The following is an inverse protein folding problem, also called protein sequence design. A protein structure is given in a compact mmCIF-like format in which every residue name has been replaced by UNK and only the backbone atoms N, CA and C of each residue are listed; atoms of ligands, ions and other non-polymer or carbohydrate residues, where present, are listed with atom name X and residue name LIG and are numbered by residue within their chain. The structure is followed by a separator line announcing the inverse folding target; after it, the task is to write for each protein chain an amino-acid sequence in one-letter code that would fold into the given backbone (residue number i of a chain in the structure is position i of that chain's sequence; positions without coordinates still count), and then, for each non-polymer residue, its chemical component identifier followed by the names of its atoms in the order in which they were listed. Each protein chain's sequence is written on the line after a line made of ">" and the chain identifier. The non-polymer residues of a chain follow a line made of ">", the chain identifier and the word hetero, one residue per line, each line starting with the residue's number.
data_IF_563402069296
#
_entry.id   IF_563402069296
#
_cell.length_a   1.000
_cell.length_b   1.000
_cell.length_c   1.000
_cell.angle_alpha   90.00
_cell.angle_beta   90.00
_cell.angle_gamma   90.00
#
_symmetry.space_group_name_H-M   'P 1'
#
loop_
_entity.id
_entity.type
_entity.pdbx_description
1 polymer ?
#
# COMPACT_ATOMS: atom_id res chain seq x y z
N UNK A 1 16.73 31.25 59.61
CA UNK A 1 16.84 29.87 60.56
C UNK A 1 16.31 28.65 60.43
N UNK A 2 15.85 27.51 59.33
CA UNK A 2 15.31 26.12 59.46
C UNK A 2 16.46 25.50 60.40
N UNK A 3 16.18 24.76 60.91
CA UNK A 3 16.68 23.77 61.95
C UNK A 3 16.07 22.67 61.02
N UNK A 4 16.82 21.97 60.14
CA UNK A 4 16.38 20.21 59.77
C UNK A 4 16.55 19.56 61.48
N UNK A 5 14.98 18.94 61.29
CA UNK A 5 15.14 17.86 62.24
C UNK A 5 15.99 16.56 62.11
N UNK A 6 16.55 15.98 63.07
CA UNK A 6 17.17 14.85 62.13
C UNK A 6 16.73 13.94 62.85
N UNK A 7 15.59 13.07 61.53
CA UNK A 7 15.03 12.15 61.43
C UNK A 7 16.35 10.85 61.49
N UNK A 8 15.76 9.69 61.68
CA UNK A 8 16.39 8.09 62.22
C UNK A 8 17.33 7.90 61.07
N UNK A 9 18.61 7.23 60.90
CA UNK A 9 19.61 7.30 60.18
C UNK A 9 19.12 5.65 59.46
N UNK A 10 18.04 5.64 58.46
CA UNK A 10 17.84 4.61 57.65
C UNK A 10 18.86 4.34 56.98
N UNK A 11 19.14 3.29 56.38
CA UNK A 11 20.49 2.59 55.49
C UNK A 11 20.35 3.91 53.84
N UNK A 12 19.10 4.03 53.61
CA UNK A 12 18.98 5.62 52.50
C UNK A 12 19.60 6.81 52.77
N UNK A 13 19.38 6.88 53.89
CA UNK A 13 20.08 8.15 54.45
C UNK A 13 21.25 8.35 54.06
N UNK A 14 21.87 7.37 54.35
CA UNK A 14 23.64 6.77 54.47
C UNK A 14 23.77 6.95 52.77
N UNK A 15 23.18 6.04 52.24
CA UNK A 15 23.25 6.93 50.63
C UNK A 15 23.30 7.96 50.23
N UNK A 16 22.07 8.26 50.52
CA UNK A 16 21.99 10.23 50.16
C UNK A 16 23.11 10.67 50.65
N UNK A 17 23.55 11.07 51.63
CA UNK A 17 24.60 11.16 52.04
C UNK A 17 26.11 11.87 51.55
N UNK A 18 26.19 10.42 51.46
CA UNK A 18 27.16 9.98 50.36
C UNK A 18 27.28 10.33 49.00
N UNK A 19 26.07 10.32 48.56
CA UNK A 19 25.81 11.07 47.30
C UNK A 19 25.94 12.47 46.99
N UNK A 20 25.40 13.09 48.07
CA UNK A 20 25.25 14.47 48.24
C UNK A 20 26.89 14.87 48.42
N UNK A 21 27.73 14.11 49.38
CA UNK A 21 28.96 14.71 49.44
C UNK A 21 29.92 14.46 48.18
N UNK A 22 29.47 13.60 47.78
CA UNK A 22 30.54 13.05 46.66
C UNK A 22 30.26 13.99 45.84
N UNK A 23 28.61 14.39 45.62
CA UNK A 23 28.42 15.53 44.08
C UNK A 23 29.12 17.00 44.94
N UNK A 24 29.04 17.25 46.04
CA UNK A 24 29.39 18.33 46.46
C UNK A 24 31.31 18.38 46.57
N UNK A 25 32.07 17.48 46.74
CA UNK A 25 33.48 17.21 46.37
C UNK A 25 33.66 17.54 45.03
N UNK A 26 32.90 17.17 43.94
CA UNK A 26 33.00 17.02 42.43
C UNK A 26 32.79 18.63 42.20
N UNK A 27 31.76 19.19 42.48
CA UNK A 27 31.17 20.65 42.42
C UNK A 27 32.34 21.88 42.77
N UNK A 28 33.13 21.24 43.89
CA UNK A 28 34.00 22.09 44.57
C UNK A 28 35.51 21.78 43.60
N UNK A 29 35.83 20.66 43.78
CA UNK A 29 37.06 20.15 42.86
C UNK A 29 37.49 20.45 41.33
N UNK A 30 36.21 19.76 40.79
CA UNK A 30 36.00 19.95 39.50
C UNK A 30 35.17 21.13 38.14
N UNK A 31 34.10 21.27 38.97
CA UNK A 31 33.12 22.09 38.65
C UNK A 31 33.52 23.13 38.44
N UNK A 32 33.71 23.68 39.92
CA UNK A 32 34.32 25.34 39.73
C UNK A 32 35.10 26.06 39.47
N UNK A 33 36.57 25.18 39.64
CA UNK A 33 37.79 25.34 38.78
C UNK A 33 37.74 25.26 37.08
N UNK A 34 36.95 24.52 36.73
CA UNK A 34 36.19 24.24 35.06
C UNK A 34 35.84 25.84 34.95
N UNK A 35 34.31 25.56 35.60
CA UNK A 35 34.00 27.20 35.13
C UNK A 35 34.54 28.21 35.29
N UNK A 36 35.20 28.37 35.93
CA UNK A 36 35.89 30.00 36.56
C UNK A 36 37.42 29.94 35.15
N UNK A 37 37.33 28.71 34.80
CA UNK A 37 38.44 28.88 33.75
C UNK A 37 37.48 29.02 32.27
N UNK A 38 36.44 28.47 32.11
CA UNK A 38 35.56 28.82 31.12
C UNK A 38 35.28 30.43 30.76
N UNK A 39 34.62 31.42 32.08
CA UNK A 39 34.63 32.62 32.21
C UNK A 39 35.46 33.58 32.31
N UNK A 40 36.91 33.43 32.37
CA UNK A 40 38.18 33.87 32.49
C UNK A 40 38.56 33.87 30.96
N UNK A 41 38.20 33.00 30.33
CA UNK A 41 38.57 32.77 28.67
C UNK A 41 37.35 32.38 28.02
N UNK A 42 36.12 33.35 27.91
CA UNK A 42 34.83 33.66 27.94
C UNK A 42 34.78 33.26 25.89
N UNK A 43 35.63 33.89 25.44
CA UNK A 43 35.81 33.91 24.17
C UNK A 43 36.23 32.62 23.55
N UNK A 44 37.23 32.06 24.33
CA UNK A 44 37.65 30.95 23.79
C UNK A 44 36.83 29.49 24.42
N UNK A 45 36.09 29.79 25.36
CA UNK A 45 35.03 28.94 25.58
C UNK A 45 33.96 28.87 24.48
N UNK A 46 33.26 30.02 24.49
CA UNK A 46 32.33 30.25 23.11
C UNK A 46 32.73 29.83 21.71
N UNK A 47 34.28 29.74 21.59
CA UNK A 47 34.37 29.10 20.30
C UNK A 47 34.88 28.26 20.26
N UNK A 48 35.15 27.06 21.42
CA UNK A 48 35.01 25.56 21.50
C UNK A 48 33.47 25.13 21.49
N UNK A 49 32.76 25.97 22.16
CA UNK A 49 31.56 24.81 22.45
C UNK A 49 31.15 25.44 20.34
N UNK A 50 30.95 26.59 19.77
CA UNK A 50 30.82 26.46 18.40
C UNK A 50 31.37 25.70 17.61
N UNK A 51 32.49 25.63 17.94
CA UNK A 51 33.20 24.33 16.64
C UNK A 51 32.96 22.95 17.26
N UNK A 52 32.40 22.33 18.19
CA UNK A 52 31.94 21.29 18.58
C UNK A 52 30.67 21.07 18.13
N UNK A 53 29.92 21.97 18.09
CA UNK A 53 28.23 22.21 18.00
C UNK A 53 28.46 22.28 16.18
N UNK A 54 29.50 22.79 15.60
CA UNK A 54 29.66 22.59 14.37
C UNK A 54 30.01 21.49 13.62
N UNK A 55 31.19 21.06 14.24
CA UNK A 55 31.23 19.53 14.07
C UNK A 55 30.24 18.28 14.25
N UNK A 56 29.30 18.60 15.14
CA UNK A 56 28.57 17.53 15.27
C UNK A 56 26.89 17.91 14.10
N UNK A 57 27.32 19.12 13.86
CA UNK A 57 26.07 19.69 12.96
C UNK A 57 26.85 19.14 11.38
N UNK A 58 27.76 19.07 11.24
CA UNK A 58 28.28 18.39 10.12
C UNK A 58 28.51 17.31 9.99
N UNK A 59 28.73 16.23 11.52
CA UNK A 59 28.77 15.34 10.98
C UNK A 59 27.05 14.13 11.12
N UNK A 60 26.74 15.12 11.13
CA UNK A 60 24.68 14.40 11.15
C UNK A 60 24.05 14.90 9.82
N UNK A 61 24.90 16.57 9.52
CA UNK A 61 24.11 16.34 7.87
C UNK A 61 24.97 16.03 6.72
N UNK A 62 26.35 15.48 7.02
CA UNK A 62 26.93 15.03 5.99
C UNK A 62 26.49 13.01 5.89
N UNK A 63 25.57 12.84 6.85
CA UNK A 63 25.07 11.80 6.99
C UNK A 63 26.04 10.50 7.44
N UNK A 64 27.07 10.84 8.06
CA UNK A 64 28.02 9.76 8.59
C UNK A 64 27.33 9.36 10.57
N UNK A 65 26.33 10.03 10.72
CA UNK A 65 25.44 9.42 11.91
C UNK A 65 24.45 8.93 11.43
N UNK A 66 23.76 7.43 11.69
CA UNK A 66 22.77 7.00 11.10
C UNK A 66 21.89 6.85 11.85
N UNK A 67 22.13 7.48 13.39
CA UNK A 67 21.08 7.44 14.29
C UNK A 67 19.93 8.39 14.06
N UNK A 68 19.83 9.38 13.04
CA UNK A 68 19.00 10.62 13.13
C UNK A 68 18.06 10.16 11.70
N UNK A 69 18.44 9.04 11.02
CA UNK A 69 17.12 9.21 10.00
C UNK A 69 15.84 8.54 10.24
N UNK A 70 15.26 9.38 11.09
CA UNK A 70 13.74 9.62 11.93
C UNK A 70 13.84 8.35 12.96
N UNK A 71 12.49 7.91 13.47
CA UNK A 71 12.18 7.27 14.89
C UNK A 71 12.36 5.56 14.44
N UNK A 72 13.96 4.82 14.78
CA UNK A 72 13.88 3.46 14.73
C UNK A 72 12.69 2.67 14.35
N UNK A 73 12.75 1.85 13.15
CA UNK A 73 11.45 1.42 12.81
C UNK A 73 11.43 0.30 14.02
N UNK A 74 10.05 0.18 14.74
CA UNK A 74 9.51 -0.32 15.81
C UNK A 74 9.08 -1.23 15.04
N UNK A 75 9.31 -3.12 15.28
CA UNK A 75 8.85 -4.37 14.50
C UNK A 75 7.26 -4.11 15.01
N UNK A 76 6.68 -4.59 13.86
CA UNK A 76 4.96 -5.11 14.10
C UNK A 76 5.19 -6.58 14.65
N UNK A 77 3.83 -6.78 15.23
CA UNK A 77 3.49 -7.66 15.28
C UNK A 77 2.57 -8.67 13.73
N UNK A 78 2.67 -7.86 13.29
CA UNK A 78 1.56 -8.17 12.25
C UNK A 78 2.39 -7.79 11.10
N UNK A 79 2.24 -8.78 10.21
CA UNK A 79 2.72 -8.53 8.14
C UNK A 79 1.52 -8.64 7.54
N UNK A 80 1.73 -7.60 6.53
CA UNK A 80 0.53 -7.45 5.65
C UNK A 80 1.40 -7.50 4.16
N UNK A 81 0.91 -8.20 3.52
CA UNK A 81 1.46 -8.36 1.78
C UNK A 81 0.61 -8.06 0.94
N UNK A 82 0.42 -6.98 0.60
CA UNK A 82 -0.28 -6.38 -0.56
C UNK A 82 0.57 -6.50 -1.93
N UNK A 83 -0.92 -7.24 -2.88
CA UNK A 83 -0.63 -7.66 -4.13
C UNK A 83 -1.34 -6.90 -4.76
N UNK A 84 -0.54 -6.05 -5.99
CA UNK A 84 -1.38 -5.56 -6.98
C UNK A 84 -0.92 -5.96 -8.53
N UNK A 85 -2.37 -6.56 -9.24
CA UNK A 85 -1.78 -7.59 -10.36
C UNK A 85 -2.01 -6.45 -11.38
N UNK A 86 -2.01 -6.46 -12.29
CA UNK A 86 -1.67 -5.88 -13.66
C UNK A 86 -3.34 -5.52 -13.78
N UNK A 87 -4.02 -4.38 -14.10
CA UNK A 87 -5.01 -3.90 -14.39
C UNK A 87 -5.66 -4.59 -15.79
N UNK A 88 -6.93 -4.88 -15.43
CA UNK A 88 -7.72 -5.98 -16.53
C UNK A 88 -7.35 -7.32 -16.46
N UNK A 89 -6.27 -7.61 -15.41
CA UNK A 89 -6.97 -9.23 -15.18
C UNK A 89 -8.05 -9.72 -14.55
N UNK A 90 -8.38 -10.86 -14.63
CA UNK A 90 -9.61 -11.67 -14.27
C UNK A 90 -9.46 -11.81 -13.01
N UNK A 91 -10.02 -12.19 -12.09
CA UNK A 91 -10.13 -12.02 -10.48
C UNK A 91 -9.57 -13.23 -10.18
N UNK A 92 -9.28 -14.62 -10.79
CA UNK A 92 -8.87 -16.10 -10.50
C UNK A 92 -7.95 -15.58 -10.78
N UNK A 93 -7.26 -14.87 -11.57
CA UNK A 93 -5.51 -14.76 -11.65
C UNK A 93 -5.09 -14.20 -10.24
N UNK A 94 -5.45 -13.36 -10.12
CA UNK A 94 -5.52 -12.43 -8.34
C UNK A 94 -5.52 -13.81 -7.03
N UNK A 95 -6.72 -14.52 -7.25
CA UNK A 95 -6.62 -15.82 -6.24
C UNK A 95 -5.56 -16.50 -6.48
N UNK A 96 -5.39 -17.08 -7.46
CA UNK A 96 -4.10 -17.85 -7.86
C UNK A 96 -2.82 -17.41 -7.42
N UNK A 97 -2.51 -16.28 -7.49
CA UNK A 97 -1.66 -15.38 -6.90
C UNK A 97 -1.30 -15.08 -5.42
N UNK A 98 -2.76 -14.84 -4.97
CA UNK A 98 -2.86 -15.11 -3.53
C UNK A 98 -3.06 -16.29 -2.59
N UNK A 99 -3.14 -18.04 -3.36
CA UNK A 99 -2.98 -18.89 -2.81
C UNK A 99 -1.40 -19.10 -3.41
N UNK A 100 -0.41 -18.77 -4.04
CA UNK A 100 0.82 -19.02 -4.17
C UNK A 100 1.16 -18.67 -2.81
N UNK A 101 0.92 -16.99 -2.62
CA UNK A 101 2.10 -16.17 -2.09
C UNK A 101 1.43 -17.22 -0.57
N UNK A 102 0.46 -17.47 -0.21
CA UNK A 102 -0.09 -18.39 0.99
C UNK A 102 0.77 -19.38 1.37
N UNK A 103 0.87 -20.53 0.10
CA UNK A 103 1.92 -21.70 0.15
C UNK A 103 3.46 -20.67 0.71
N UNK A 104 3.69 -19.79 -0.36
CA UNK A 104 5.16 -19.69 0.25
C UNK A 104 5.03 -19.50 2.01
N UNK A 105 4.15 -18.59 2.32
CA UNK A 105 3.86 -18.85 3.98
C UNK A 105 4.09 -19.94 4.64
N UNK A 106 3.14 -20.85 4.36
CA UNK A 106 3.25 -22.30 4.60
C UNK A 106 4.69 -23.36 4.30
N UNK A 107 5.51 -22.77 3.73
CA UNK A 107 6.57 -23.45 3.52
C UNK A 107 7.40 -22.36 4.08
N UNK A 108 7.54 -21.21 4.85
CA UNK A 108 7.99 -20.69 6.07
C UNK A 108 7.87 -21.16 6.73
N UNK A 109 6.48 -21.83 7.42
CA UNK A 109 6.73 -22.46 8.77
C UNK A 109 7.30 -23.86 8.87
N UNK A 110 7.19 -24.54 7.41
CA UNK A 110 7.92 -25.90 7.40
C UNK A 110 9.31 -25.82 7.57
N UNK A 111 10.09 -24.30 7.40
CA UNK A 111 11.26 -24.49 7.04
C UNK A 111 11.80 -23.84 8.69
N UNK A 112 10.87 -22.96 9.32
CA UNK A 112 11.53 -22.87 10.84
C UNK A 112 11.18 -23.63 11.88
N UNK A 113 10.03 -25.12 11.51
CA UNK A 113 9.80 -26.03 12.06
C UNK A 113 10.94 -27.19 12.30
N UNK A 114 11.57 -27.41 10.85
CA UNK A 114 12.37 -27.97 10.45
C UNK A 114 13.71 -27.77 11.42
N UNK A 115 13.89 -26.75 11.37
CA UNK A 115 15.24 -26.05 12.24
C UNK A 115 14.80 -26.08 13.90
N UNK A 116 13.92 -26.17 14.54
CA UNK A 116 13.18 -26.59 16.13
C UNK A 116 12.42 -25.37 16.32
N UNK A 117 12.89 -24.25 15.65
CA UNK A 117 12.00 -23.02 15.97
C UNK A 117 10.45 -23.08 15.79
N UNK A 118 9.89 -22.24 16.29
CA UNK A 118 7.65 -22.55 16.86
C UNK A 118 8.01 -21.41 15.60
N UNK A 119 6.65 -22.30 15.31
CA UNK A 119 5.97 -21.12 14.22
C UNK A 119 5.71 -19.90 14.57
N UNK A 120 6.18 -18.97 14.29
CA UNK A 120 5.80 -17.30 14.37
C UNK A 120 4.21 -16.80 13.59
N UNK A 121 3.55 -17.69 13.07
CA UNK A 121 2.56 -16.89 12.92
C UNK A 121 1.18 -17.50 13.39
N UNK A 122 0.45 -16.84 13.90
CA UNK A 122 -0.84 -16.81 15.11
C UNK A 122 -2.00 -16.66 13.77
N UNK A 123 -2.16 -15.90 13.42
CA UNK A 123 -3.50 -15.95 12.61
C UNK A 123 -3.60 -15.25 11.41
N UNK A 124 -3.81 -16.02 9.99
CA UNK A 124 -3.89 -15.34 8.60
C UNK A 124 -5.46 -14.93 7.89
N UNK A 125 -5.18 -13.69 7.43
CA UNK A 125 -6.51 -13.46 6.60
C UNK A 125 -6.07 -13.19 5.50
N UNK A 126 -6.52 -14.03 4.38
CA UNK A 126 -6.44 -13.63 2.89
C UNK A 126 -7.53 -12.99 2.31
N UNK A 127 -7.62 -11.31 1.77
CA UNK A 127 -8.71 -10.63 1.11
C UNK A 127 -8.22 -10.37 -0.26
N UNK A 128 -9.55 -10.79 -0.92
CA UNK A 128 -9.49 -10.49 -2.62
C UNK A 128 -10.57 -9.53 -3.15
N UNK A 129 -9.78 -8.86 -3.90
CA UNK A 129 -10.65 -7.54 -4.23
C UNK A 129 -10.59 -6.47 -3.54
N UNK A 130 -9.75 -6.10 -2.26
CA UNK A 130 -9.66 -4.96 -1.47
C UNK A 130 -8.09 -5.17 -0.81
N UNK A 131 -7.52 -4.29 -0.16
CA UNK A 131 -6.68 -4.14 0.51
C UNK A 131 -6.81 -3.69 1.79
N UNK A 132 -7.61 -3.57 2.87
CA UNK A 132 -7.76 -3.55 4.20
C UNK A 132 -6.99 -2.79 5.31
N UNK A 133 -5.92 -4.05 4.98
CA UNK A 133 -4.87 -3.47 6.34
C UNK A 133 -4.03 -1.92 5.73
N UNK A 134 -4.37 -1.28 6.40
CA UNK A 134 -3.81 0.16 6.23
C UNK A 134 -2.62 0.27 7.31
N UNK A 135 -1.57 -0.45 7.64
CA UNK A 135 -0.89 0.00 8.99
C UNK A 135 -0.27 1.05 9.52
N UNK A 136 -1.15 1.18 10.50
CA UNK A 136 -1.30 2.49 11.22
C UNK A 136 -2.71 3.47 11.74
N UNK A 137 -2.66 3.97 12.77
CA UNK A 137 -3.89 4.49 13.45
C UNK A 137 -4.57 5.33 12.66
N UNK A 138 -4.10 6.09 11.05
CA UNK A 138 -4.58 6.71 9.91
C UNK A 138 -5.08 6.15 9.43
N UNK A 139 -5.59 4.97 9.22
CA UNK A 139 -6.39 4.18 8.54
C UNK A 139 -7.16 4.00 8.13
N UNK A 140 -7.87 5.50 7.52
CA UNK A 140 -9.03 5.84 7.40
C UNK A 140 -9.88 6.10 6.31
N UNK A 141 -8.40 6.05 5.23
CA UNK A 141 -8.51 6.01 3.65
C UNK A 141 -9.60 4.68 3.30
N UNK A 142 -10.82 5.01 2.90
CA UNK A 142 -11.29 3.32 2.25
C UNK A 142 -10.23 2.42 1.31
N UNK A 143 -10.21 1.45 1.82
CA UNK A 143 -9.51 0.39 1.21
C UNK A 143 -9.73 0.27 -0.59
N UNK A 144 -8.93 0.69 -1.59
CA UNK A 144 -8.99 0.46 -2.66
C UNK A 144 -9.51 -1.10 -3.23
N UNK A 145 -11.31 -0.93 -4.07
CA UNK A 145 -11.45 -1.69 -4.07
C UNK A 145 -11.75 -2.18 -5.68
N UNK A 146 -10.92 -3.39 -6.42
CA UNK A 146 -10.63 -3.71 -7.89
C UNK A 146 -10.39 -5.28 -7.72
N UNK A 147 -10.83 -6.27 -8.52
CA UNK A 147 -10.40 -7.18 -8.74
C UNK A 147 -8.94 -7.70 -9.15
N UNK A 148 -8.39 -6.67 -9.39
CA UNK A 148 -6.50 -6.83 -9.40
C UNK A 148 -6.01 -6.62 -8.20
N UNK A 149 -6.25 -6.08 -7.61
CA UNK A 149 -5.99 -6.35 -5.66
C UNK A 149 -6.18 -7.54 -5.00
N UNK A 150 -5.29 -7.64 -4.04
CA UNK A 150 -4.95 -8.82 -2.66
C UNK A 150 -3.99 -8.13 -1.93
N UNK A 151 -4.32 -8.93 -0.41
CA UNK A 151 -3.58 -9.08 0.64
C UNK A 151 -4.02 -10.21 1.21
N UNK A 152 -2.77 -10.75 2.02
CA UNK A 152 -2.63 -11.60 2.73
C UNK A 152 -2.11 -11.05 4.03
N UNK A 153 -2.55 -10.51 5.44
CA UNK A 153 -2.44 -9.90 6.47
C UNK A 153 -1.95 -11.46 7.45
N UNK A 154 -0.74 -11.24 8.11
CA UNK A 154 -0.57 -12.44 9.24
C UNK A 154 -0.50 -11.57 10.60
N UNK A 155 -1.24 -12.33 12.14
CA UNK A 155 -0.68 -12.13 12.96
C UNK A 155 0.53 -12.85 13.32
N UNK A 156 1.04 -12.28 14.29
CA UNK A 156 2.48 -13.11 15.08
C UNK A 156 2.14 -13.40 15.72
N UNK A 157 2.89 -14.50 16.72
CA UNK A 157 3.16 -14.28 18.32
C UNK A 157 3.66 -12.85 18.84
N UNK A 158 3.82 -12.40 19.41
CA UNK A 158 4.50 -11.29 20.11
C UNK A 158 6.24 -11.46 20.14
N UNK A 159 6.73 -10.22 19.54
CA UNK A 159 8.06 -10.29 19.25
C UNK A 159 9.04 -10.68 20.55
N UNK A 160 8.78 -10.69 22.22
CA UNK A 160 9.08 -11.19 22.74
C UNK A 160 8.92 -12.96 23.32
N UNK A 161 8.27 -13.61 22.17
CA UNK A 161 8.48 -14.79 22.59
C UNK A 161 8.31 -15.29 21.56
N UNK A 162 9.01 -14.39 19.95
CA UNK A 162 10.12 -14.97 18.55
C UNK A 162 10.98 -14.76 18.76
N UNK A 163 11.63 -16.28 18.03
CA UNK A 163 12.79 -16.05 17.39
C UNK A 163 13.78 -15.16 16.76
N UNK A 164 12.30 -14.94 15.90
CA UNK A 164 13.02 -13.76 14.90
C UNK A 164 11.83 -12.17 14.33
N UNK A 165 13.08 -11.71 14.25
CA UNK A 165 11.97 -10.19 13.96
C UNK A 165 11.26 -10.53 12.59
N UNK A 166 9.59 -9.26 12.55
CA UNK A 166 8.87 -9.51 11.51
C UNK A 166 9.57 -9.43 10.46
N UNK A 167 10.58 -8.36 9.84
CA UNK A 167 11.05 -8.28 8.90
C UNK A 167 12.43 -9.52 8.63
N UNK A 168 12.60 -10.23 9.22
CA UNK A 168 13.54 -11.57 8.84
C UNK A 168 12.65 -12.32 8.31
N UNK A 169 11.40 -12.40 9.15
CA UNK A 169 10.22 -13.83 8.11
C UNK A 169 9.73 -13.30 7.44
N UNK A 170 9.52 -11.69 7.00
CA UNK A 170 8.97 -11.22 5.71
C UNK A 170 10.66 -11.06 4.69
N UNK A 171 11.39 -11.32 5.02
CA UNK A 171 12.74 -11.99 4.19
C UNK A 171 12.72 -13.34 3.54
N UNK A 172 12.33 -14.04 4.41
CA UNK A 172 12.60 -15.57 4.39
C UNK A 172 11.06 -16.20 3.69
N UNK A 173 10.16 -15.20 4.13
CA UNK A 173 8.16 -15.35 3.13
C UNK A 173 8.97 -14.79 1.69
N UNK A 174 9.84 -13.97 1.26
CA UNK A 174 10.01 -13.51 -0.41
C UNK A 174 10.95 -14.09 -0.78
N UNK A 175 11.62 -14.71 -0.16
CA UNK A 175 12.83 -15.89 -0.74
C UNK A 175 12.19 -17.32 -1.26
N UNK A 176 11.14 -17.23 -0.64
CA UNK A 176 9.79 -18.72 -0.97
C UNK A 176 9.10 -17.96 -2.15
N UNK A 177 8.57 -16.63 -2.02
CA UNK A 177 7.82 -16.53 -3.31
C UNK A 177 8.35 -16.80 -4.17
N UNK A 178 8.09 -17.59 -5.35
CA UNK A 178 8.42 -17.35 -6.68
C UNK A 178 7.70 -16.40 -7.40
N UNK A 179 8.15 -16.23 -8.71
CA UNK A 179 7.76 -15.17 -9.38
C UNK A 179 6.06 -15.46 -9.69
N UNK A 180 5.09 -14.26 -9.60
CA UNK A 180 3.91 -14.02 -9.81
C UNK A 180 3.95 -13.63 -11.31
N UNK A 181 3.21 -14.33 -11.85
CA UNK A 181 2.78 -13.82 -13.52
C UNK A 181 1.82 -13.00 -13.64
N UNK A 182 2.00 -11.81 -14.04
CA UNK A 182 1.23 -10.43 -14.42
C UNK A 182 1.17 -9.51 -12.81
N UNK A 183 1.91 -10.13 -11.87
CA UNK A 183 2.21 -9.03 -10.57
C UNK A 183 2.88 -7.56 -11.20
N UNK A 184 2.33 -6.61 -10.70
CA UNK A 184 2.76 -5.12 -11.00
C UNK A 184 3.16 -4.80 -9.41
N UNK A 185 3.00 -4.90 -8.52
CA UNK A 185 3.61 -4.78 -7.18
C UNK A 185 3.13 -5.51 -6.21
N UNK A 186 4.31 -5.86 -5.34
CA UNK A 186 4.19 -6.82 -3.72
C UNK A 186 4.83 -6.12 -3.21
N UNK A 187 4.15 -5.63 -2.36
CA UNK A 187 4.38 -4.77 -0.70
C UNK A 187 4.60 -5.65 0.66
N UNK A 188 5.41 -5.74 1.03
CA UNK A 188 5.41 -6.15 2.51
C UNK A 188 5.47 -4.72 3.64
N UNK A 189 4.51 -5.15 4.61
CA UNK A 189 4.56 -4.02 5.78
C UNK A 189 4.65 -4.93 6.63
N UNK A 190 5.62 -4.38 7.44
CA UNK A 190 6.36 -5.94 8.51
C UNK A 190 6.58 -4.62 9.80
N UNK A 191 7.13 -3.34 9.32
CA UNK A 191 6.93 -2.52 11.03
C UNK A 191 5.82 -1.81 11.59
N UNK A 192 5.46 -1.11 12.49
CA UNK A 192 4.68 -0.52 12.85
C UNK A 192 4.73 0.67 12.21
N UNK A 193 3.38 1.45 12.33
CA UNK A 193 3.47 2.79 11.99
C UNK A 193 3.98 3.41 10.56
N UNK A 194 3.26 3.24 9.91
CA UNK A 194 3.11 3.54 8.41
C UNK A 194 3.93 2.90 7.36
N UNK A 195 5.20 1.80 7.65
CA UNK A 195 5.45 0.73 6.95
C UNK A 195 6.81 1.52 7.27
N UNK A 196 7.98 0.88 6.23
CA UNK A 196 9.39 1.47 5.64
C UNK A 196 9.35 3.24 4.97
N UNK A 197 10.36 3.78 5.83
CA UNK A 197 9.87 4.84 4.20
C UNK A 197 10.74 4.23 3.15
N UNK A 198 9.90 4.82 1.58
CA UNK A 198 10.63 4.37 0.74
C UNK A 198 12.39 4.84 0.84
N UNK A 199 12.91 4.15 0.66
CA UNK A 199 14.36 4.13 0.70
C UNK A 199 14.81 5.11 -0.19
N UNK A 200 14.51 5.00 -1.70
CA UNK A 200 15.06 5.80 -2.55
C UNK A 200 13.37 5.84 -3.63
N UNK A 201 13.27 7.08 -3.75
CA UNK A 201 12.32 7.93 -4.85
C UNK A 201 12.83 8.79 -5.58
N UNK A 202 12.62 8.60 -6.87
CA UNK A 202 13.07 9.34 -7.77
C UNK A 202 11.98 9.33 -8.83
N UNK A 203 11.91 10.29 -9.11
CA UNK A 203 10.75 11.23 -10.47
C UNK A 203 11.79 10.96 -11.18
N UNK A 204 10.95 10.44 -12.53
CA UNK A 204 11.75 10.94 -13.83
C UNK A 204 10.86 11.64 -14.94
N UNK A 205 10.67 12.75 -15.59
CA UNK A 205 10.12 13.97 -15.96
C UNK A 205 10.55 13.63 -17.48
N UNK A 206 9.34 14.14 -18.17
CA UNK A 206 9.85 14.30 -19.83
C UNK A 206 8.33 14.91 -20.64
N UNK A 207 8.29 14.61 -21.64
CA UNK A 207 7.60 15.28 -22.48
C UNK A 207 6.76 13.53 -23.09
N UNK A 208 7.72 12.71 -22.73
CA UNK A 208 7.11 11.88 -23.73
C UNK A 208 6.94 10.63 -22.98
N UNK A 209 5.93 10.20 -22.99
CA UNK A 209 4.94 8.58 -21.95
C UNK A 209 6.28 7.66 -21.96
N UNK A 210 6.14 7.21 -23.53
CA UNK A 210 6.97 5.99 -23.99
C UNK A 210 8.84 5.90 -23.34
N UNK A 211 9.19 7.30 -23.63
CA UNK A 211 10.36 7.31 -23.45
C UNK A 211 11.16 7.39 -22.05
N UNK A 212 9.64 7.80 -21.07
CA UNK A 212 9.93 8.08 -19.30
C UNK A 212 9.32 6.05 -19.08
N UNK A 213 8.78 5.71 -19.50
CA UNK A 213 8.83 4.32 -18.83
C UNK A 213 9.82 3.50 -19.57
N UNK A 214 10.44 3.79 -20.55
CA UNK A 214 11.74 3.22 -21.05
C UNK A 214 12.51 3.41 -20.10
N UNK A 215 12.92 4.61 -19.94
CA UNK A 215 13.71 5.05 -18.54
C UNK A 215 13.16 4.71 -17.14
N UNK A 216 12.48 4.39 -16.88
CA UNK A 216 12.39 3.94 -15.30
C UNK A 216 11.97 2.22 -15.45
N UNK A 217 11.96 1.70 -17.29
CA UNK A 217 12.81 0.19 -16.52
C UNK A 217 14.08 0.11 -16.49
N UNK A 218 14.95 0.76 -17.22
CA UNK A 218 16.43 0.55 -17.17
C UNK A 218 16.68 1.24 -15.61
N UNK A 219 16.07 1.99 -15.30
CA UNK A 219 16.54 1.97 -13.58
C UNK A 219 16.39 0.65 -12.80
N UNK A 220 14.98 0.61 -13.13
CA UNK A 220 14.56 -0.66 -12.22
C UNK A 220 15.54 -1.99 -12.46
N UNK A 221 15.95 -1.90 -13.68
CA UNK A 221 17.18 -2.77 -14.14
C UNK A 221 18.40 -3.10 -13.35
N UNK A 222 18.68 -1.80 -13.34
CA UNK A 222 19.80 -1.68 -12.65
C UNK A 222 19.88 -1.42 -11.20
N UNK A 223 18.84 -0.88 -10.38
CA UNK A 223 18.09 -1.05 -9.10
C UNK A 223 18.27 -2.49 -8.46
N UNK A 224 17.83 -3.74 -9.41
CA UNK A 224 17.79 -4.96 -9.11
C UNK A 224 19.20 -5.75 -9.32
N UNK A 225 20.13 -5.41 -9.55
CA UNK A 225 21.35 -5.53 -9.20
C UNK A 225 22.11 -5.67 -7.95
N UNK A 226 21.58 -4.32 -6.96
CA UNK A 226 21.86 -4.16 -5.81
C UNK A 226 21.53 -4.94 -5.32
N UNK A 227 22.40 -5.53 -3.89
CA UNK A 227 22.16 -6.23 -3.19
C UNK A 227 21.19 -5.34 -1.45
N UNK A 228 20.04 -6.28 -1.24
CA UNK A 228 19.45 -5.20 -0.22
C UNK A 228 17.83 -3.88 -0.97
N UNK A 229 17.77 -4.25 -1.88
CA UNK A 229 16.88 -3.47 -2.59
C UNK A 229 15.79 -4.48 -3.06
N UNK A 230 14.80 -4.44 -2.37
CA UNK A 230 13.50 -5.02 -3.03
C UNK A 230 11.85 -4.33 -3.07
N UNK A 231 10.94 -4.76 -3.86
CA UNK A 231 9.85 -4.13 -3.62
C UNK A 231 10.33 -2.76 -4.73
N UNK A 232 10.92 -2.73 -5.87
CA UNK A 232 11.00 -2.30 -6.77
C UNK A 232 10.10 -1.92 -7.82
N UNK A 233 9.51 -1.07 -7.53
CA UNK A 233 7.92 -0.52 -8.81
C UNK A 233 7.74 1.04 -9.35
N UNK A 234 7.27 1.13 -10.31
CA UNK A 234 6.72 2.60 -10.23
C UNK A 234 4.87 3.21 -10.03
N UNK A 235 4.89 4.27 -10.46
CA UNK A 235 3.30 4.30 -9.82
C UNK A 235 3.01 4.24 -11.82
N UNK A 236 3.79 4.52 -12.99
CA UNK A 236 3.38 4.24 -14.14
C UNK A 236 2.42 3.10 -14.03
N UNK A 237 0.53 3.56 -14.46
CA UNK A 237 -0.60 2.57 -14.66
C UNK A 237 -0.28 2.82 -16.11
N UNK A 238 0.13 1.73 -16.48
CA UNK A 238 -0.34 1.28 -17.69
C UNK A 238 -1.37 0.89 -18.68
N UNK A 239 -2.42 1.77 -18.12
CA UNK A 239 -3.62 1.69 -18.01
C UNK A 239 -4.32 0.16 -18.36
N UNK A 240 -5.60 0.17 -18.56
CA UNK A 240 -6.98 -0.98 -18.74
C UNK A 240 -6.70 -1.27 -20.19
N UNK A 241 -6.28 -2.47 -20.95
CA UNK A 241 -6.92 -2.12 -22.54
C UNK A 241 -7.75 -1.48 -22.86
N UNK A 242 -7.75 -0.43 -23.31
CA UNK A 242 -9.31 0.42 -23.88
C UNK A 242 -9.32 -0.39 -25.06
N UNK A 243 -11.01 -0.46 -25.76
CA UNK A 243 -10.84 -0.98 -26.81
C UNK A 243 -11.84 0.40 -27.19
N UNK A 244 -11.20 1.07 -28.10
CA UNK A 244 -11.58 2.32 -28.76
C UNK A 244 -12.79 1.80 -29.96
N UNK A 245 -14.05 1.83 -29.79
CA UNK A 245 -15.26 1.50 -30.69
C UNK A 245 -15.78 2.44 -31.63
N UNK A 246 -15.67 2.18 -33.22
CA UNK A 246 -15.95 3.19 -34.13
C UNK A 246 -16.69 2.98 -34.62
N UNK A 247 -18.04 3.85 -35.14
CA UNK A 247 -18.88 3.42 -36.13
C UNK A 247 -18.92 3.49 -37.02
N UNK A 248 -19.07 2.18 -37.98
CA UNK A 248 -18.97 2.61 -39.46
C UNK A 248 -20.44 3.03 -40.45
N UNK A 249 -19.47 3.24 -41.18
CA UNK A 249 -20.56 4.34 -42.08
C UNK A 249 -21.89 3.66 -42.56
N UNK A 250 -22.14 2.74 -42.38
CA UNK A 250 -23.21 2.13 -42.53
C UNK A 250 -24.29 1.84 -41.18
N UNK A 251 -23.94 1.93 -40.16
CA UNK A 251 -24.11 2.25 -38.87
C UNK A 251 -24.95 3.49 -39.23
N UNK A 252 -24.03 4.60 -39.47
CA UNK A 252 -24.29 6.05 -39.42
C UNK A 252 -25.89 5.93 -39.78
N UNK A 253 -25.75 5.36 -41.37
CA UNK A 253 -26.55 5.52 -42.71
C UNK A 253 -28.47 5.36 -42.15
N UNK A 254 -28.03 3.87 -40.90
CA UNK A 254 -28.99 3.46 -40.07
C UNK A 254 -29.84 4.35 -39.09
N UNK A 255 -28.89 5.39 -38.40
CA UNK A 255 -29.34 6.24 -37.52
C UNK A 255 -28.88 5.71 -36.24
N UNK A 256 -27.83 5.24 -35.94
CA UNK A 256 -26.59 4.60 -34.87
C UNK A 256 -26.30 6.13 -34.92
N UNK A 257 -26.11 6.32 -33.02
CA UNK A 257 -24.85 7.17 -32.44
C UNK A 257 -23.81 6.21 -31.99
N UNK A 258 -22.31 6.76 -31.82
CA UNK A 258 -21.76 6.26 -31.05
C UNK A 258 -21.67 6.76 -29.59
N UNK A 259 -23.17 6.99 -29.53
CA UNK A 259 -23.40 6.51 -27.49
C UNK A 259 -24.07 5.31 -27.83
N UNK A 260 -25.26 5.18 -28.73
CA UNK A 260 -26.31 3.71 -29.20
C UNK A 260 -25.17 2.39 -28.73
N UNK A 261 -24.11 2.51 -29.96
CA UNK A 261 -23.05 1.99 -30.00
C UNK A 261 -22.50 1.20 -28.04
N UNK A 262 -21.61 1.98 -27.49
CA UNK A 262 -21.76 2.07 -26.84
C UNK A 262 -22.39 1.90 -25.81
N UNK A 263 -23.52 2.18 -25.56
CA UNK A 263 -24.41 1.59 -24.55
C UNK A 263 -25.09 -0.03 -24.83
N UNK A 264 -24.97 -0.33 -25.92
CA UNK A 264 -25.35 -1.63 -26.08
C UNK A 264 -24.30 -2.61 -25.65
N UNK A 265 -23.32 -2.15 -26.22
CA UNK A 265 -21.69 -3.33 -26.14
C UNK A 265 -21.50 -3.10 -24.32
N UNK A 266 -21.85 -2.32 -23.60
CA UNK A 266 -22.09 -2.31 -22.20
C UNK A 266 -23.01 -3.17 -21.54
N UNK A 267 -24.09 -3.09 -22.46
CA UNK A 267 -25.74 -3.88 -21.54
C UNK A 267 -25.19 -5.31 -22.10
N UNK A 268 -24.83 -5.50 -23.09
CA UNK A 268 -24.04 -6.77 -23.50
C UNK A 268 -22.79 -7.68 -22.95
N UNK A 269 -22.04 -6.81 -22.26
CA UNK A 269 -20.70 -7.85 -21.82
C UNK A 269 -20.54 -7.00 -19.84
N UNK A 270 -20.80 -6.04 -19.34
CA UNK A 270 -21.34 -5.57 -17.94
C UNK A 270 -22.66 -6.13 -17.41
N UNK A 271 -23.77 -5.48 -18.44
CA UNK A 271 -24.71 -6.19 -18.34
C UNK A 271 -25.66 -4.79 -17.93
N UNK A 272 -27.13 -4.78 -17.49
CA UNK A 272 -27.86 -3.88 -17.03
C UNK A 272 -28.33 -4.46 -15.90
N UNK A 273 -28.92 -3.39 -14.80
CA UNK A 273 -29.50 -3.41 -13.51
C UNK A 273 -30.93 -3.54 -14.09
N UNK A 274 -31.67 -4.80 -13.78
CA UNK A 274 -33.29 -4.31 -14.51
C UNK A 274 -33.92 -3.93 -12.97
N UNK A 275 -33.55 -5.10 -11.92
CA UNK A 275 -34.55 -4.39 -10.78
C UNK A 275 -33.24 -4.47 -9.28
N UNK A 276 -33.53 -3.82 -8.61
CA UNK A 276 -33.04 -3.91 -7.08
C UNK A 276 -34.09 -4.56 -5.98
N UNK A 277 -33.28 -5.65 -5.49
CA UNK A 277 -34.52 -6.37 -4.59
C UNK A 277 -33.88 -6.08 -3.19
N UNK A 278 -35.00 -5.59 -2.65
CA UNK A 278 -33.71 -5.13 -1.18
C UNK A 278 -34.71 -6.96 -0.26
N UNK A 279 -33.23 -7.47 0.32
CA UNK A 279 -33.65 -8.81 0.75
C UNK A 279 -32.87 -8.74 2.68
N UNK A 280 -34.08 -8.18 3.46
CA UNK A 280 -33.34 -7.80 5.04
C UNK A 280 -32.40 -6.98 4.90
N UNK A 281 -31.09 -6.96 4.94
CA UNK A 281 -29.58 -6.01 5.05
C UNK A 281 -29.05 -5.92 4.05
N UNK A 282 -29.05 -6.98 2.55
CA UNK A 282 -28.64 -7.15 1.12
C UNK A 282 -29.16 -6.52 0.27
N UNK A 283 -28.97 -5.62 -0.15
CA UNK A 283 -29.45 -5.21 -1.80
C UNK A 283 -29.13 -6.00 -2.58
N UNK A 284 -30.24 -7.19 -3.07
CA UNK A 284 -29.64 -7.96 -4.47
C UNK A 284 -30.27 -7.44 -5.79
N UNK A 285 -28.73 -7.07 -6.17
CA UNK A 285 -29.01 -6.43 -8.00
C UNK A 285 -29.31 -7.40 -9.22
N UNK A 286 -30.71 -7.24 -9.51
CA UNK A 286 -30.72 -8.26 -10.78
C UNK A 286 -30.37 -7.89 -12.58
N UNK A 287 -29.29 -8.34 -13.09
CA UNK A 287 -28.40 -7.90 -14.11
C UNK A 287 -28.72 -9.19 -15.02
N UNK A 288 -29.00 -8.17 -16.06
CA UNK A 288 -29.25 -8.77 -16.99
C UNK A 288 -27.91 -8.36 -18.35
N UNK A 289 -27.22 -9.47 -18.39
CA UNK A 289 -26.09 -9.71 -19.43
C UNK A 289 -25.70 -11.10 -20.65
N UNK A 290 -25.22 -11.24 -21.24
CA UNK A 290 -24.99 -12.28 -22.22
C UNK A 290 -23.96 -13.21 -21.34
N UNK A 291 -24.47 -14.68 -22.12
CA UNK A 291 -23.55 -15.80 -21.16
C UNK A 291 -22.09 -15.55 -20.99
N UNK A 292 -21.74 -16.31 -19.83
CA UNK A 292 -20.42 -16.09 -19.51
C UNK A 292 -19.23 -16.24 -21.37
N UNK A 293 -19.52 -17.32 -21.78
CA UNK A 293 -18.97 -17.87 -22.87
C UNK A 293 -18.64 -17.09 -24.02
N UNK A 294 -20.10 -16.02 -24.01
CA UNK A 294 -20.16 -15.34 -24.72
C UNK A 294 -19.23 -13.99 -24.41
N UNK A 295 -19.09 -13.78 -23.41
CA UNK A 295 -18.31 -12.45 -23.04
C UNK A 295 -16.62 -12.42 -22.68
N UNK A 296 -16.24 -13.81 -22.54
CA UNK A 296 -14.60 -13.90 -22.36
C UNK A 296 -14.12 -13.89 -23.43
N UNK A 297 -14.47 -13.70 -24.35
CA UNK A 297 -13.41 -13.65 -25.89
C UNK A 297 -13.75 -12.19 -26.59
N UNK A 298 -12.50 -11.80 -27.10
CA UNK A 298 -12.48 -10.50 -27.48
C UNK A 298 -13.33 -10.85 -29.52
N UNK A 299 -12.96 -12.39 -29.81
CA UNK A 299 -13.71 -12.87 -30.96
C UNK A 299 -15.21 -12.19 -30.95
N UNK A 300 -16.24 -12.65 -29.27
CA UNK A 300 -17.36 -12.59 -29.58
C UNK A 300 -18.08 -11.45 -29.98
N UNK A 301 -16.83 -10.58 -29.69
CA UNK A 301 -17.27 -8.80 -29.68
C UNK A 301 -17.68 -8.68 -30.88
N UNK A 302 -16.80 -9.06 -32.18
CA UNK A 302 -17.28 -9.11 -33.58
C UNK A 302 -18.12 -9.75 -34.21
N UNK A 303 -18.73 -10.86 -33.15
CA UNK A 303 -20.27 -11.12 -34.11
C UNK A 303 -21.35 -10.23 -33.08
N UNK A 304 -21.18 -9.52 -32.14
CA UNK A 304 -22.12 -8.64 -31.54
C UNK A 304 -22.94 -7.81 -33.08
N UNK A 305 -24.41 -7.98 -32.64
CA UNK A 305 -25.60 -7.26 -33.33
C UNK A 305 -25.69 -6.34 -32.78
N UNK A 306 -25.16 -5.52 -33.31
CA UNK A 306 -25.86 -3.89 -32.49
C UNK A 306 -27.20 -3.47 -33.18
N UNK A 307 -28.68 -3.22 -32.52
CA UNK A 307 -29.91 -2.77 -32.81
C UNK A 307 -29.42 -1.05 -33.68
N UNK A 308 -30.02 -1.14 -34.19
CA UNK A 308 -30.59 0.21 -34.98
C UNK A 308 -31.80 0.88 -34.03
N UNK A 309 -31.44 2.26 -33.82
CA UNK A 309 -32.79 2.88 -33.10
C UNK A 309 -33.97 2.64 -34.06
N UNK A 310 -35.03 1.66 -33.61
CA UNK A 310 -36.41 1.87 -34.59
C UNK A 310 -36.96 3.53 -34.46
N UNK A 311 -36.18 3.50 -35.74
CA UNK A 311 -36.92 5.27 -36.21
C UNK A 311 -38.27 4.94 -35.48
N UNK A 312 -39.09 6.00 -35.00
CA UNK A 312 -40.39 6.36 -34.24
C UNK A 312 -40.91 7.27 -35.98
N UNK A 313 -41.47 6.50 -36.37
CA UNK A 313 -42.14 6.97 -37.60
C UNK A 313 -42.92 7.58 -37.29
N UNK A 314 -43.10 8.73 -37.12
CA UNK A 314 -44.02 10.09 -36.89
C UNK A 314 -44.83 9.44 -35.63
N UNK A 315 -45.01 10.78 -34.44
CA UNK A 315 -45.97 10.58 -33.80
C UNK A 315 -47.52 10.16 -34.61
N UNK A 316 -47.93 8.92 -34.09
CA UNK A 316 -49.49 8.76 -34.32
C UNK A 316 -50.12 9.87 -34.59
N UNK A 317 -50.43 11.20 -35.78
CA UNK A 317 -51.02 11.98 -35.49
C UNK A 317 -52.45 11.54 -35.21
N UNK A 318 -52.55 11.91 -33.80
CA UNK A 318 -54.02 11.68 -33.18
C UNK A 318 -55.24 11.54 -33.79
N UNK A 319 -55.39 10.86 -34.49
CA UNK A 319 -57.07 10.73 -35.35
C UNK A 319 -58.02 11.51 -34.54
N UNK A 320 -58.83 12.23 -35.28
CA UNK A 320 -59.62 13.11 -33.92
C UNK A 320 -60.52 11.96 -33.87
N UNK A 321 -61.38 11.95 -32.59
CA UNK A 321 -61.99 11.33 -32.57
C UNK A 321 -63.30 10.81 -33.10
N UNK A 322 -63.74 12.02 -34.17
CA UNK A 322 -64.56 12.35 -35.13
C UNK A 322 -64.71 11.38 -36.00
N UNK A 323 -63.48 11.21 -36.81
CA UNK A 323 -62.98 10.14 -38.30
C UNK A 323 -63.99 9.07 -38.13
N UNK A 324 -64.73 9.12 -39.51
CA UNK A 324 -65.40 7.62 -39.33
C UNK A 324 -64.09 6.75 -40.17
N UNK A 325 -64.94 5.34 -39.52
CA UNK A 325 -64.29 4.11 -39.85
C UNK A 325 -64.51 4.32 -41.05
N UNK A 326 -63.26 4.15 -41.89
CA UNK A 326 -63.16 3.53 -43.51
C UNK A 326 -63.24 1.84 -42.98
N UNK A 327 -64.70 1.43 -43.97
CA UNK A 327 -64.97 0.15 -44.37
C UNK A 327 -64.43 -0.13 -45.49
N UNK A 328 -63.74 -1.25 -45.44
CA UNK A 328 -63.07 -1.85 -46.72
C UNK A 328 -63.82 -3.35 -46.96
#
# INVERSE_FOLDING_TARGET
>A
LCKFNKSPRNFLSRIQERVATGLERFIEKFYSPFLDKCLTHRYLSLSIFVGLFAITMGLILGGHVPAIRGIPPVPSDYISVKLTMQEGMPANSTEKALQNMEQARLAVVEHLESKGEPNPFRHSMLTMGAQPFSGGPAGSRAAPEASHFGEISVELIKSEERSRSAPEISALWRERLGPLPGMKQLRFLDVAAGGRPVAIDLEISGLDIDQMTAAAEEVKAKLRNFSGLFDISDTHAGGKRELKLKLKPEGRALGLTQSDLGRQVRQAFYGEEIQSIQRERDEVKVMLRYPKEERTSLASRAHLRIRAPVAIQTPLKARPLDAPYATA
#
